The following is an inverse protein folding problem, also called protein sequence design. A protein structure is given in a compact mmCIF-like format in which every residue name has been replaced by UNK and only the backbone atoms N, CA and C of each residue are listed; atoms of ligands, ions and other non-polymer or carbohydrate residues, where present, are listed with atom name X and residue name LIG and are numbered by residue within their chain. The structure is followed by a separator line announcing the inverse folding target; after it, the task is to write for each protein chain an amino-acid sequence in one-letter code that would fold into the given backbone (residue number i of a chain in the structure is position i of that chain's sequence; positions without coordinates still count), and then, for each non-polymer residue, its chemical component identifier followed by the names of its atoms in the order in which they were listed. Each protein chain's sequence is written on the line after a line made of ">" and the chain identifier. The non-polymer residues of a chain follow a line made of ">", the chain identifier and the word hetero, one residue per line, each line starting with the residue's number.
data_IF_915077784706
#
_entry.id   IF_915077784706
#
_cell.length_a   1.000
_cell.length_b   1.000
_cell.length_c   1.000
_cell.angle_alpha   90.00
_cell.angle_beta   90.00
_cell.angle_gamma   90.00
#
_symmetry.space_group_name_H-M   'P 1'
#
loop_
_entity.id
_entity.type
_entity.pdbx_description
1 polymer ?
#
# COMPACT_ATOMS: atom_id res chain seq x y z
N UNK A 1 11.60 -54.56 -59.59
CA UNK A 1 11.12 -54.24 -57.91
C UNK A 1 12.30 -53.14 -57.81
N UNK A 2 11.32 -51.89 -57.75
CA UNK A 2 12.69 -51.10 -57.20
C UNK A 2 11.90 -50.15 -55.35
N UNK A 3 12.55 -50.60 -54.61
CA UNK A 3 12.70 -50.34 -53.59
C UNK A 3 12.36 -48.84 -53.16
N UNK A 4 11.40 -48.16 -52.98
CA UNK A 4 11.39 -46.96 -52.09
C UNK A 4 11.91 -46.85 -50.85
N UNK A 5 12.97 -46.12 -50.20
CA UNK A 5 13.01 -46.17 -49.03
C UNK A 5 12.30 -44.63 -48.96
N UNK A 6 11.76 -44.27 -48.26
CA UNK A 6 10.83 -43.40 -47.58
C UNK A 6 11.85 -42.95 -46.36
N UNK A 7 12.68 -41.24 -46.22
CA UNK A 7 13.52 -41.03 -45.31
C UNK A 7 12.15 -40.09 -44.22
N UNK A 8 11.96 -40.71 -43.34
CA UNK A 8 11.23 -40.21 -42.93
C UNK A 8 11.86 -38.61 -41.78
N UNK A 9 12.18 -37.83 -42.06
CA UNK A 9 12.39 -36.25 -41.33
C UNK A 9 11.59 -36.01 -40.21
N UNK A 10 12.05 -36.73 -38.86
CA UNK A 10 11.95 -36.63 -37.73
C UNK A 10 12.15 -34.57 -37.33
N UNK A 11 11.25 -33.90 -37.36
CA UNK A 11 11.32 -32.43 -37.28
C UNK A 11 11.06 -32.10 -35.65
N UNK A 12 12.26 -32.40 -34.65
CA UNK A 12 12.51 -32.14 -33.48
C UNK A 12 12.31 -30.31 -33.26
N UNK A 13 10.62 -29.99 -33.08
CA UNK A 13 10.58 -28.72 -32.10
C UNK A 13 10.86 -28.42 -30.95
N UNK A 14 12.40 -28.17 -31.09
CA UNK A 14 12.37 -27.78 -29.42
C UNK A 14 12.09 -26.67 -29.56
N UNK A 15 10.75 -26.35 -28.62
CA UNK A 15 10.54 -25.12 -28.42
C UNK A 15 11.27 -24.75 -27.59
N UNK A 16 11.87 -23.47 -28.08
CA UNK A 16 13.28 -22.60 -27.51
C UNK A 16 12.04 -21.67 -26.62
N UNK A 17 11.70 -22.16 -25.42
CA UNK A 17 11.33 -21.04 -24.70
C UNK A 17 12.40 -19.82 -24.34
N UNK A 18 12.14 -18.63 -24.57
CA UNK A 18 12.92 -17.64 -24.86
C UNK A 18 12.89 -17.63 -22.97
N UNK A 19 13.87 -17.81 -21.78
CA UNK A 19 14.34 -17.16 -20.49
C UNK A 19 13.81 -16.15 -20.40
N UNK A 20 13.13 -15.45 -19.92
CA UNK A 20 13.07 -14.25 -19.62
C UNK A 20 14.51 -13.56 -18.90
N UNK A 21 14.67 -12.59 -18.97
CA UNK A 21 15.92 -12.16 -18.50
C UNK A 21 15.71 -10.83 -18.06
N UNK A 22 16.62 -10.01 -17.12
CA UNK A 22 16.43 -8.85 -17.05
C UNK A 22 17.46 -8.27 -18.03
N UNK A 23 17.23 -6.80 -17.84
CA UNK A 23 18.46 -6.04 -19.23
C UNK A 23 19.75 -6.33 -19.20
N UNK A 24 20.28 -6.53 -17.65
CA UNK A 24 21.62 -7.29 -17.34
C UNK A 24 22.03 -8.35 -17.67
N UNK A 25 21.18 -9.79 -18.20
CA UNK A 25 21.43 -10.89 -18.27
C UNK A 25 21.10 -11.88 -18.06
N UNK A 26 20.58 -11.26 -16.09
CA UNK A 26 20.78 -12.48 -15.47
C UNK A 26 18.72 -13.00 -15.71
N UNK A 27 18.65 -14.24 -14.74
CA UNK A 27 17.78 -15.08 -14.97
C UNK A 27 16.89 -14.16 -14.04
N UNK A 28 15.30 -13.79 -14.36
CA UNK A 28 14.50 -13.32 -13.39
C UNK A 28 14.17 -14.10 -12.25
N UNK A 29 14.17 -14.22 -10.81
CA UNK A 29 14.15 -15.04 -10.02
C UNK A 29 12.36 -15.32 -9.99
N UNK A 30 12.37 -16.76 -9.72
CA UNK A 30 10.60 -17.07 -9.36
C UNK A 30 9.97 -16.14 -8.76
N UNK A 31 10.35 -15.56 -7.44
CA UNK A 31 9.29 -14.99 -6.99
C UNK A 31 9.04 -13.53 -7.54
N UNK A 32 9.40 -13.09 -8.79
CA UNK A 32 8.86 -12.12 -9.32
C UNK A 32 7.52 -12.61 -10.51
N UNK A 33 7.58 -14.16 -10.45
CA UNK A 33 6.82 -14.77 -11.43
C UNK A 33 5.37 -14.98 -10.21
N UNK A 34 5.38 -14.79 -9.11
CA UNK A 34 4.39 -15.40 -8.09
C UNK A 34 3.59 -14.23 -7.63
N UNK A 35 2.37 -14.37 -8.49
CA UNK A 35 1.24 -13.20 -8.13
C UNK A 35 0.52 -13.68 -7.70
N UNK A 36 0.15 -14.58 -6.63
CA UNK A 36 -0.74 -15.28 -5.88
C UNK A 36 -1.42 -14.26 -4.76
N UNK A 37 -2.63 -14.24 -5.08
CA UNK A 37 -3.08 -13.45 -3.69
C UNK A 37 -3.20 -13.94 -2.56
N UNK A 38 -2.97 -12.90 -1.35
CA UNK A 38 -2.88 -12.72 -0.25
C UNK A 38 -4.33 -14.57 0.34
N UNK A 39 -4.00 -15.58 0.60
CA UNK A 39 -4.85 -16.70 1.75
C UNK A 39 -5.13 -15.84 3.22
N UNK A 40 -6.35 -14.83 3.23
CA UNK A 40 -6.34 -13.48 4.52
C UNK A 40 -7.22 -15.75 5.44
N UNK A 41 -7.21 -16.22 4.95
CA UNK A 41 -7.84 -17.59 6.70
C UNK A 41 -6.11 -18.38 6.62
N UNK A 42 -5.16 -18.10 5.98
CA UNK A 42 -3.96 -18.41 6.55
C UNK A 42 -3.27 -17.86 7.60
N UNK A 43 -3.51 -16.48 7.39
CA UNK A 43 -3.08 -15.49 8.26
C UNK A 43 -3.24 -15.45 10.09
N UNK A 44 -4.48 -16.00 10.44
CA UNK A 44 -4.54 -16.45 11.68
C UNK A 44 -6.17 -15.85 11.76
N UNK A 45 -6.20 -15.74 13.33
CA UNK A 45 -7.78 -15.29 13.96
C UNK A 45 -8.11 -13.97 13.32
N UNK A 46 -9.16 -13.77 12.70
CA UNK A 46 -9.90 -12.34 12.60
C UNK A 46 -10.52 -11.44 13.31
N UNK A 47 -10.34 -10.05 13.43
CA UNK A 47 -10.54 -8.87 14.16
C UNK A 47 -11.51 -8.27 13.57
N UNK A 48 -12.38 -8.41 13.83
CA UNK A 48 -13.16 -7.11 12.91
C UNK A 48 -13.45 -6.51 14.02
N UNK A 49 -13.07 -5.23 13.43
CA UNK A 49 -12.83 -3.84 14.55
C UNK A 49 -14.28 -3.46 15.04
N UNK A 50 -15.54 -3.61 14.51
CA UNK A 50 -16.88 -3.21 14.68
C UNK A 50 -17.20 -4.24 16.29
N UNK A 51 -17.19 -5.66 16.07
CA UNK A 51 -16.76 -6.54 17.90
C UNK A 51 -16.14 -6.10 18.50
N UNK A 52 -15.47 -4.83 18.33
CA UNK A 52 -14.72 -4.49 19.60
C UNK A 52 -15.03 -2.52 19.85
N UNK A 53 -16.73 -2.32 19.34
CA UNK A 53 -16.59 -1.71 19.82
C UNK A 53 -16.49 0.00 19.25
N UNK A 54 -15.89 -0.59 17.59
CA UNK A 54 -15.39 0.52 16.59
C UNK A 54 -16.80 0.98 15.83
N UNK A 55 -17.39 2.17 15.64
CA UNK A 55 -18.23 1.87 15.09
C UNK A 55 -18.78 2.67 13.28
N UNK A 56 -19.57 2.21 12.81
CA UNK A 56 -19.37 2.42 11.30
C UNK A 56 -20.21 4.06 11.52
N UNK A 57 -19.12 4.85 11.16
CA UNK A 57 -19.37 6.36 11.59
C UNK A 57 -18.11 7.14 11.10
N UNK A 58 -18.43 7.83 10.02
CA UNK A 58 -17.44 8.43 9.19
C UNK A 58 -17.00 10.24 9.64
N UNK A 59 -17.67 9.96 10.68
CA UNK A 59 -17.52 11.54 11.42
C UNK A 59 -16.44 11.38 12.74
N UNK A 60 -16.91 10.29 13.52
CA UNK A 60 -15.90 9.90 15.00
C UNK A 60 -14.47 9.26 14.34
N UNK A 61 -13.58 10.16 14.81
CA UNK A 61 -12.51 9.65 14.79
C UNK A 61 -11.93 8.33 15.90
N UNK A 62 -11.39 6.98 15.16
CA UNK A 62 -11.78 6.22 16.00
C UNK A 62 -10.49 5.37 16.49
N UNK A 63 -9.17 6.62 16.32
CA UNK A 63 -8.44 6.25 15.91
C UNK A 63 -7.48 4.77 17.40
N UNK A 64 -7.53 5.66 18.59
CA UNK A 64 -7.67 4.16 19.99
C UNK A 64 -8.00 3.25 19.83
N UNK A 65 -9.50 3.20 19.66
CA UNK A 65 -10.40 1.97 19.49
C UNK A 65 -9.63 1.01 18.41
N UNK A 66 -9.44 1.57 17.47
CA UNK A 66 -8.61 0.71 16.41
C UNK A 66 -7.62 -0.02 16.62
N UNK A 67 -6.51 0.96 17.07
CA UNK A 67 -5.49 0.67 17.56
C UNK A 67 -5.34 -0.26 18.40
N UNK A 68 -6.59 -0.20 19.55
CA UNK A 68 -6.61 -1.18 20.71
C UNK A 68 -6.79 -2.59 20.51
N UNK A 69 -7.45 -2.59 18.86
CA UNK A 69 -7.74 -4.21 18.57
C UNK A 69 -6.56 -4.96 17.35
N UNK A 70 -5.63 -3.64 16.64
CA UNK A 70 -4.07 -4.21 16.51
C UNK A 70 -3.60 -4.70 17.61
N UNK A 71 -3.36 -4.35 18.48
CA UNK A 71 -2.36 -4.13 19.94
C UNK A 71 -2.92 -5.60 20.11
N UNK A 72 -4.46 -6.08 20.63
CA UNK A 72 -4.86 -7.54 21.15
C UNK A 72 -4.51 -8.29 20.47
N UNK A 73 -4.60 -8.20 18.94
CA UNK A 73 -4.29 -9.04 17.83
C UNK A 73 -2.78 -9.40 18.31
N UNK A 74 -2.43 -8.51 18.08
CA UNK A 74 -0.64 -8.74 18.60
C UNK A 74 -0.49 -9.40 19.95
N UNK A 75 -1.01 -9.46 20.48
CA UNK A 75 -0.81 -9.51 21.74
C UNK A 75 -1.58 -10.93 22.09
N UNK A 76 -2.08 -11.52 21.02
CA UNK A 76 -2.77 -13.02 20.79
C UNK A 76 -1.66 -14.23 19.84
N UNK A 77 -0.66 -13.24 19.29
CA UNK A 77 0.24 -13.97 18.56
C UNK A 77 0.10 -13.07 16.99
N UNK A 78 -0.50 -12.31 16.60
CA UNK A 78 -0.94 -11.91 15.44
C UNK A 78 -2.60 -12.58 15.01
N UNK A 79 -3.24 -11.64 13.90
CA UNK A 79 -4.17 -12.14 12.87
C UNK A 79 -4.41 -11.24 12.42
N UNK A 80 -5.87 -11.29 11.27
CA UNK A 80 -6.04 -10.27 10.39
C UNK A 80 -7.27 -8.90 11.03
N UNK A 81 -6.43 -7.56 11.02
CA UNK A 81 -7.55 -6.94 11.09
C UNK A 81 -8.09 -6.77 10.66
N UNK A 82 -9.83 -6.99 10.42
CA UNK A 82 -11.01 -6.71 9.46
C UNK A 82 -11.51 -5.61 9.63
N UNK A 83 -11.51 -4.64 8.80
CA UNK A 83 -12.70 -3.45 8.21
C UNK A 83 -13.40 -3.58 7.60
N UNK A 84 -14.83 -3.83 8.01
CA UNK A 84 -15.94 -4.35 7.16
C UNK A 84 -16.45 -3.52 6.59
N UNK A 85 -17.43 -3.82 5.59
CA UNK A 85 -18.38 -2.97 5.09
C UNK A 85 -18.77 -1.56 6.00
N UNK A 86 -18.50 -0.55 5.60
CA UNK A 86 -19.04 0.57 5.77
C UNK A 86 -18.08 1.50 5.79
N UNK A 87 -17.70 2.84 6.72
CA UNK A 87 -17.08 4.18 6.42
C UNK A 87 -16.29 4.39 7.92
N UNK A 88 -15.13 4.29 8.33
CA UNK A 88 -14.48 4.42 9.93
C UNK A 88 -13.13 5.17 9.59
N UNK A 89 -13.12 6.31 10.76
CA UNK A 89 -12.46 7.51 10.33
C UNK A 89 -10.97 7.17 11.53
N UNK A 90 -10.27 7.69 11.28
CA UNK A 90 -9.15 7.27 11.85
C UNK A 90 -7.75 8.26 11.92
N UNK A 91 -6.80 8.47 12.61
CA UNK A 91 -5.69 9.14 12.30
C UNK A 91 -4.79 7.99 12.10
N UNK A 92 -3.11 8.02 12.96
CA UNK A 92 -2.05 6.73 12.30
C UNK A 92 -2.51 6.11 13.34
N UNK A 93 -2.32 4.54 12.40
CA UNK A 93 -2.49 3.11 13.12
C UNK A 93 -1.23 2.55 13.16
N UNK A 94 -0.58 1.77 13.51
CA UNK A 94 0.93 1.01 13.73
C UNK A 94 0.70 0.08 13.75
N UNK A 95 1.19 -0.67 12.81
CA UNK A 95 0.96 -2.23 13.02
C UNK A 95 2.11 -2.91 13.61
N UNK A 96 2.02 -4.09 14.14
CA UNK A 96 2.71 -4.80 14.94
C UNK A 96 3.01 -6.15 14.13
N UNK A 97 4.17 -7.00 14.38
CA UNK A 97 4.73 -8.30 14.02
C UNK A 97 3.11 -8.90 14.07
N UNK A 98 2.98 -10.06 13.20
CA UNK A 98 1.84 -11.07 12.37
C UNK A 98 0.70 -10.29 12.51
N UNK A 99 0.55 -9.14 13.04
CA UNK A 99 -0.45 -8.17 12.32
C UNK A 99 -0.82 -8.12 10.94
N UNK A 100 -2.19 -8.26 10.22
CA UNK A 100 -2.17 -7.85 8.82
C UNK A 100 -3.95 -7.13 8.58
N UNK A 101 -3.92 -6.24 7.68
CA UNK A 101 -5.23 -5.24 7.25
C UNK A 101 -5.59 -6.27 6.00
N UNK A 102 -7.18 -6.02 6.70
CA UNK A 102 -8.22 -6.56 5.56
C UNK A 102 -9.47 -6.04 5.49
N UNK A 103 -9.37 -4.84 4.12
CA UNK A 103 -10.68 -4.08 3.76
C UNK A 103 -11.82 -4.86 2.96
N UNK A 104 -13.00 -5.22 3.77
CA UNK A 104 -13.96 -5.61 3.07
C UNK A 104 -14.31 -5.22 1.90
N UNK A 105 -15.23 -5.88 0.81
CA UNK A 105 -15.70 -4.73 0.08
C UNK A 105 -16.65 -3.71 0.06
N UNK A 106 -16.30 -2.81 -0.12
CA UNK A 106 -17.34 -1.51 0.45
C UNK A 106 -16.67 -1.09 1.68
N UNK A 107 -15.90 -1.68 2.21
CA UNK A 107 -15.00 -0.95 3.71
C UNK A 107 -14.13 0.15 2.90
N UNK A 108 -14.02 1.55 4.22
CA UNK A 108 -13.12 2.60 3.59
C UNK A 108 -12.89 2.73 5.21
N UNK A 109 -11.61 2.78 5.18
CA UNK A 109 -10.83 3.12 6.41
C UNK A 109 -10.36 4.53 6.06
N UNK A 110 -10.69 5.77 6.60
CA UNK A 110 -10.64 7.02 5.84
C UNK A 110 -9.62 7.80 6.74
N UNK A 111 -9.17 8.77 6.38
CA UNK A 111 -7.84 9.63 7.21
C UNK A 111 -8.64 10.69 7.88
N UNK A 112 -8.19 11.28 8.82
CA UNK A 112 -8.90 12.41 9.53
C UNK A 112 -8.46 13.83 8.48
N UNK A 113 -9.44 14.43 8.31
CA UNK A 113 -8.71 15.78 8.24
C UNK A 113 -8.17 16.79 9.23
N UNK A 114 -8.28 16.12 9.92
CA UNK A 114 -7.58 16.72 11.44
C UNK A 114 -5.95 16.73 11.83
N UNK A 115 -4.64 17.44 11.39
CA UNK A 115 -3.55 16.45 11.16
C UNK A 115 -3.57 16.51 12.79
N UNK A 116 -3.65 16.89 13.88
CA UNK A 116 -3.56 16.57 15.46
C UNK A 116 -3.79 14.96 15.67
N UNK A 117 -4.92 14.27 14.72
CA UNK A 117 -4.70 13.02 14.89
C UNK A 117 -3.55 11.97 14.20
N UNK A 118 -2.23 13.24 13.61
CA UNK A 118 -1.13 12.04 13.32
C UNK A 118 -0.09 12.73 13.79
N UNK A 119 0.45 12.00 14.76
CA UNK A 119 1.44 12.17 15.65
C UNK A 119 2.91 12.21 14.67
N UNK A 120 3.83 13.06 15.26
CA UNK A 120 5.01 13.53 14.56
C UNK A 120 6.39 12.53 15.11
N UNK A 121 6.67 11.78 14.37
CA UNK A 121 7.62 11.06 14.62
C UNK A 121 8.86 11.58 13.33
N UNK A 122 9.93 10.91 13.92
CA UNK A 122 11.01 10.84 13.39
C UNK A 122 10.81 9.88 12.03
N UNK A 123 10.85 9.54 10.98
CA UNK A 123 10.59 9.32 9.37
C UNK A 123 11.33 9.85 8.75
N UNK A 124 11.08 8.75 7.48
CA UNK A 124 12.17 9.36 5.89
C UNK A 124 10.91 10.36 5.32
N UNK A 125 11.88 11.36 4.23
CA UNK A 125 11.21 12.17 3.84
C UNK A 125 11.81 13.03 2.82
N UNK A 126 11.39 12.73 1.44
CA UNK A 126 12.65 13.84 0.33
C UNK A 126 13.58 13.35 0.42
N UNK A 127 14.37 12.04 0.51
CA UNK A 127 16.02 11.75 0.81
C UNK A 127 16.61 11.99 1.99
N UNK A 128 15.50 12.42 3.20
CA UNK A 128 16.30 13.26 4.42
C UNK A 128 15.45 12.34 5.66
N UNK A 129 16.15 12.09 6.52
CA UNK A 129 15.47 11.58 7.82
C UNK A 129 15.32 12.88 8.84
N UNK A 130 14.14 12.93 9.30
CA UNK A 130 13.27 14.14 10.06
C UNK A 130 12.09 14.15 10.75
N UNK A 131 11.79 14.59 11.63
CA UNK A 131 10.57 14.75 11.96
C UNK A 131 9.57 15.23 11.33
N UNK A 132 8.57 14.19 11.00
CA UNK A 132 7.37 14.22 10.32
C UNK A 132 6.35 13.71 10.41
N UNK A 133 5.23 14.28 10.39
CA UNK A 133 3.67 13.24 10.68
C UNK A 133 3.70 11.97 10.04
N UNK A 134 3.24 11.13 10.87
CA UNK A 134 3.11 9.92 10.37
C UNK A 134 2.24 9.51 9.14
N UNK A 135 2.00 8.21 8.82
CA UNK A 135 0.49 7.97 7.28
C UNK A 135 -0.82 7.69 8.46
N UNK A 136 -1.28 7.16 7.82
CA UNK A 136 -2.76 6.62 8.58
C UNK A 136 -1.88 5.22 8.37
N UNK A 137 -1.77 4.28 7.95
CA UNK A 137 -1.62 3.09 8.22
C UNK A 137 0.40 3.04 8.21
N UNK A 138 0.98 2.41 9.10
CA UNK A 138 2.28 2.71 9.76
C UNK A 138 2.52 1.21 9.58
N UNK A 139 3.95 0.43 9.32
CA UNK A 139 4.42 -0.35 9.64
C UNK A 139 6.07 -0.39 9.95
N UNK A 140 6.83 -0.90 10.70
CA UNK A 140 8.03 -0.39 10.87
C UNK A 140 9.02 -1.95 11.30
N UNK A 141 9.87 -2.46 10.64
CA UNK A 141 10.59 -3.75 10.67
C UNK A 141 9.40 -5.28 10.66
N UNK A 142 8.93 -4.81 10.26
CA UNK A 142 8.00 -6.00 10.15
C UNK A 142 8.16 -6.99 8.79
N UNK A 143 7.69 -8.23 8.88
CA UNK A 143 8.37 -9.62 7.83
C UNK A 143 7.09 -10.05 7.70
N UNK A 144 6.71 -9.91 6.34
CA UNK A 144 5.60 -10.67 5.76
C UNK A 144 4.02 -10.00 6.33
N UNK A 145 3.67 -8.68 6.60
CA UNK A 145 2.84 -7.39 6.85
C UNK A 145 1.94 -7.66 5.52
N UNK A 146 0.50 -7.68 5.34
CA UNK A 146 0.01 -7.59 4.29
C UNK A 146 -1.11 -6.98 4.14
N UNK A 147 -1.40 -5.71 3.47
CA UNK A 147 -2.77 -5.26 3.30
C UNK A 147 -3.30 -6.00 2.34
N UNK A 148 -4.61 -6.54 1.97
CA UNK A 148 -5.44 -6.99 0.96
C UNK A 148 -7.31 -6.90 0.99
N UNK A 149 -8.00 -7.03 0.33
CA UNK A 149 -9.15 -6.90 0.31
C UNK A 149 -9.85 -6.26 -1.40
N UNK A 150 -11.33 -5.80 -0.96
CA UNK A 150 -11.57 -4.85 -1.79
C UNK A 150 -11.86 -3.24 -1.56
N UNK A 151 -11.75 -2.91 -0.23
CA UNK A 151 -12.00 -1.86 -0.15
C UNK A 151 -11.12 -0.95 -0.31
N UNK A 152 -11.46 0.05 0.53
CA UNK A 152 -10.23 1.41 0.36
C UNK A 152 -9.75 1.91 1.41
N UNK A 153 -8.65 2.91 1.13
CA UNK A 153 -7.77 3.35 2.11
C UNK A 153 -8.29 5.04 1.51
N UNK A 154 -8.92 5.95 2.18
CA UNK A 154 -9.34 7.03 1.56
C UNK A 154 -8.31 8.39 2.70
N UNK A 155 -7.39 8.66 2.26
CA UNK A 155 -6.41 9.93 2.62
C UNK A 155 -7.48 11.19 3.73
N UNK A 156 -8.31 11.31 2.43
CA UNK A 156 -9.40 12.53 2.48
C UNK A 156 -9.05 13.59 2.70
N UNK A 157 -7.90 13.84 1.95
CA UNK A 157 -7.01 15.25 1.05
C UNK A 157 -7.61 16.13 1.10
N UNK A 158 -8.76 16.68 0.82
CA UNK A 158 -9.15 17.79 0.59
C UNK A 158 -8.71 19.06 0.96
N UNK A 159 -8.93 19.13 2.42
CA UNK A 159 -8.39 20.22 3.48
C UNK A 159 -7.21 20.81 3.54
N UNK A 160 -6.35 19.33 3.66
CA UNK A 160 -4.79 19.50 3.29
C UNK A 160 -4.94 20.58 2.13
N UNK A 161 -5.42 20.10 1.02
CA UNK A 161 -5.08 20.41 -0.26
C UNK A 161 -4.95 22.05 -0.16
N UNK A 162 -6.12 22.36 0.27
CA UNK A 162 -6.70 23.72 0.10
C UNK A 162 -5.61 24.64 0.77
N UNK A 163 -5.02 23.82 2.10
CA UNK A 163 -4.84 24.56 2.93
C UNK A 163 -3.26 24.90 2.13
N UNK A 164 -2.52 23.63 1.72
CA UNK A 164 -0.92 24.11 0.64
C UNK A 164 -1.45 25.15 -0.60
N UNK A 165 -2.65 24.90 -1.06
CA UNK A 165 -2.64 25.75 -2.30
C UNK A 165 -2.91 27.67 -1.24
N UNK A 166 -3.63 27.38 -0.43
CA UNK A 166 -3.56 28.73 0.07
C UNK A 166 -2.59 29.11 0.60
N UNK A 167 -1.31 28.54 1.45
CA UNK A 167 -0.05 28.91 1.62
C UNK A 167 0.61 29.36 0.24
N UNK A 168 0.29 28.56 -0.77
CA UNK A 168 0.91 28.91 -1.64
C UNK A 168 0.66 29.98 -2.22
N UNK A 169 -0.84 30.41 -2.49
CA UNK A 169 -0.95 31.71 -3.33
C UNK A 169 -0.01 33.09 -2.19
N UNK A 170 0.57 32.63 -0.69
CA UNK A 170 0.46 33.89 -0.20
C UNK A 170 2.32 33.37 -0.48
N UNK A 171 3.11 32.50 -0.11
CA UNK A 171 4.08 32.10 -0.19
C UNK A 171 4.35 31.33 -1.34
N UNK A 172 4.84 31.65 -2.84
CA UNK A 172 5.30 30.80 -3.57
C UNK A 172 5.89 29.34 -4.07
N UNK A 173 6.65 30.20 -3.02
CA UNK A 173 8.16 28.66 -2.83
C UNK A 173 7.76 27.79 -1.32
N UNK A 174 6.74 28.36 -1.21
CA UNK A 174 6.20 27.39 -0.28
C UNK A 174 6.76 25.60 -0.25
N UNK A 175 7.07 25.10 0.27
CA UNK A 175 7.58 23.81 0.06
C UNK A 175 6.87 22.22 1.00
N UNK A 176 6.87 21.76 0.36
CA UNK A 176 6.24 19.97 1.23
C UNK A 176 6.55 20.10 3.08
N UNK A 177 7.54 20.82 3.25
CA UNK A 177 8.36 20.83 4.60
C UNK A 177 7.40 22.44 5.74
N UNK A 178 7.01 23.27 5.00
CA UNK A 178 6.02 24.13 5.41
C UNK A 178 4.77 24.11 5.52
N UNK A 179 4.34 23.14 4.69
CA UNK A 179 2.60 22.47 4.79
C UNK A 179 2.81 20.99 4.95
N UNK A 180 3.24 21.08 6.15
CA UNK A 180 3.55 19.25 5.93
C UNK A 180 1.93 18.89 5.70
N UNK A 181 1.50 17.29 5.48
CA UNK A 181 0.57 16.30 5.07
C UNK A 181 1.12 14.79 5.35
N UNK A 182 0.20 14.23 6.17
CA UNK A 182 0.11 12.93 6.10
C UNK A 182 -0.21 11.94 4.77
N UNK A 183 1.14 11.13 4.89
CA UNK A 183 0.66 10.01 3.46
C UNK A 183 -0.37 8.66 3.85
N UNK A 184 -0.60 8.23 2.98
CA UNK A 184 -1.84 6.88 3.44
C UNK A 184 -1.08 5.53 3.77
N UNK A 185 0.15 5.38 3.51
CA UNK A 185 0.83 4.27 3.78
C UNK A 185 2.15 4.88 4.13
N UNK A 186 3.13 4.18 5.13
CA UNK A 186 4.04 4.54 5.20
C UNK A 186 4.90 2.90 5.72
N UNK A 187 5.87 2.51 5.36
CA UNK A 187 6.71 1.24 5.38
C UNK A 187 8.47 1.47 5.68
N UNK A 188 8.66 0.99 7.54
CA UNK A 188 10.05 1.36 6.91
C UNK A 188 10.51 -0.28 7.22
N UNK A 189 12.09 -0.80 6.94
CA UNK A 189 12.81 -1.62 7.24
C UNK A 189 11.86 -3.31 7.08
N UNK A 190 10.79 -2.93 6.40
CA UNK A 190 9.48 -4.18 6.24
C UNK A 190 10.78 -4.98 5.28
N UNK A 191 10.32 -6.04 5.35
CA UNK A 191 10.20 -7.65 4.47
C UNK A 191 8.90 -8.39 3.93
N UNK A 192 8.92 -8.57 2.69
CA UNK A 192 8.03 -10.21 2.28
C UNK A 192 6.85 -9.34 2.82
N UNK A 193 6.58 -7.93 2.21
CA UNK A 193 5.20 -6.91 2.12
C UNK A 193 4.31 -7.56 1.15
N UNK A 194 3.09 -7.76 1.00
CA UNK A 194 2.03 -7.46 -0.05
C UNK A 194 0.64 -6.37 0.50
N UNK A 195 0.57 -5.60 -0.41
CA UNK A 195 -0.34 -4.92 -0.72
C UNK A 195 -1.40 -5.43 -2.42
N UNK A 196 -2.35 -5.55 -1.94
CA UNK A 196 -3.32 -6.41 -3.23
C UNK A 196 -4.58 -6.06 -2.88
N UNK A 197 -5.18 -5.45 -3.95
CA UNK A 197 -6.68 -5.84 -4.26
C UNK A 197 -7.54 -4.33 -4.15
N UNK A 198 -6.66 -3.88 -3.17
CA UNK A 198 -7.55 -2.06 -2.85
C UNK A 198 -7.06 -1.27 -3.53
N UNK A 199 -8.16 0.05 -3.14
CA UNK A 199 -8.02 1.01 -3.22
C UNK A 199 -7.45 2.28 -2.56
N UNK A 200 -6.87 3.23 -2.83
CA UNK A 200 -6.27 3.92 -2.24
C UNK A 200 -6.58 5.36 -3.18
N UNK A 201 -6.72 6.46 -2.53
CA UNK A 201 -7.39 7.57 -3.05
C UNK A 201 -7.29 8.77 -2.29
N UNK A 202 -7.35 10.00 -2.90
CA UNK A 202 -7.46 11.36 -1.89
C UNK A 202 -6.27 11.52 -0.88
N UNK A 203 -5.44 10.92 -1.48
CA UNK A 203 -3.89 11.37 -0.70
C UNK A 203 -3.87 12.68 0.17
N UNK A 204 -3.76 13.13 1.21
CA UNK A 204 -2.90 14.51 1.30
C UNK A 204 -1.64 14.74 0.88
N UNK A 205 -1.06 13.84 0.79
CA UNK A 205 0.19 13.79 0.12
C UNK A 205 0.76 12.78 -0.12
N UNK A 206 2.01 12.04 -0.35
CA UNK A 206 2.02 10.82 -0.92
C UNK A 206 1.60 9.58 -0.86
N UNK A 207 0.95 8.99 -1.71
CA UNK A 207 -0.37 7.98 -1.15
C UNK A 207 0.85 6.41 -0.80
N UNK A 208 2.00 5.97 -1.13
CA UNK A 208 2.68 4.93 -0.47
C UNK A 208 3.82 5.60 -0.34
N UNK A 209 4.37 5.00 0.63
CA UNK A 209 6.14 5.65 0.74
C UNK A 209 6.78 3.75 1.63
N UNK A 210 7.69 3.43 1.05
CA UNK A 210 8.37 2.93 1.38
C UNK A 210 9.68 2.78 1.43
N UNK A 211 10.35 2.42 2.31
CA UNK A 211 11.82 3.01 3.01
C UNK A 211 12.63 1.87 3.68
N UNK A 212 13.62 1.28 2.94
CA UNK A 212 15.01 0.04 3.27
C UNK A 212 13.52 -1.37 3.32
N UNK A 213 12.83 -1.21 2.37
CA UNK A 213 11.69 -2.42 2.69
C UNK A 213 12.53 -3.41 1.36
N UNK A 214 12.05 -4.57 1.61
CA UNK A 214 12.66 -5.46 0.45
C UNK A 214 11.70 -6.60 -0.08
N UNK A 215 12.02 -7.90 -0.98
CA UNK A 215 10.63 -8.36 -1.09
C UNK A 215 9.09 -8.09 -0.90
N UNK A 216 9.05 -6.98 -2.10
CA UNK A 216 7.41 -5.91 -1.84
C UNK A 216 7.03 -6.45 -2.51
N UNK A 217 5.69 -6.66 -2.77
CA UNK A 217 4.50 -6.89 -3.45
C UNK A 217 3.85 -6.14 -3.69
N UNK A 218 3.00 -5.61 -4.35
CA UNK A 218 2.02 -3.82 -4.88
C UNK A 218 1.19 -5.11 -6.15
N UNK A 219 0.13 -5.30 -6.16
CA UNK A 219 -0.65 -6.40 -6.71
C UNK A 219 -2.05 -6.02 -7.22
N UNK A 220 -2.71 -5.56 -8.59
CA UNK A 220 -3.76 -5.23 -8.49
C UNK A 220 -4.18 -4.02 -8.03
N UNK A 221 -3.28 -2.76 -7.48
CA UNK A 221 -3.60 -1.68 -7.07
C UNK A 221 -4.74 -0.69 -7.95
N UNK A 222 -5.42 -0.17 -7.37
CA UNK A 222 -5.85 1.14 -8.34
C UNK A 222 -5.90 2.66 -6.92
N UNK A 223 -4.41 3.15 -7.72
CA UNK A 223 -4.78 4.42 -6.66
C UNK A 223 -4.45 5.30 -7.31
N UNK A 224 -5.46 6.68 -7.08
CA UNK A 224 -5.81 7.72 -7.57
C UNK A 224 -6.08 9.15 -6.88
N UNK A 225 -5.41 10.36 -7.52
CA UNK A 225 -5.70 11.41 -7.02
C UNK A 225 -6.41 12.80 -8.20
N UNK A 226 -7.40 12.95 -7.31
CA UNK A 226 -7.92 14.19 -7.97
C UNK A 226 -7.48 15.34 -8.79
N UNK A 227 -8.18 15.62 -9.23
CA UNK A 227 -7.86 17.26 -10.50
C UNK A 227 -8.70 18.22 -9.97
N UNK A 228 -10.12 17.28 -9.63
CA UNK A 228 -10.89 18.52 -9.47
C UNK A 228 -11.78 18.26 -8.43
N UNK A 229 -12.33 18.86 -7.23
CA UNK A 229 -12.48 20.51 -7.49
C UNK A 229 -10.98 21.25 -7.27
N UNK A 230 -10.19 20.72 -6.25
CA UNK A 230 -8.94 21.11 -5.61
C UNK A 230 -8.08 19.81 -6.44
N UNK A 231 -6.65 21.01 -7.12
CA UNK A 231 -6.12 19.31 -7.82
C UNK A 231 -4.82 18.80 -6.52
N UNK A 232 -5.21 17.91 -6.13
CA UNK A 232 -4.40 17.10 -5.29
C UNK A 232 -2.26 17.72 -5.57
N UNK A 233 -1.71 18.26 -4.75
CA UNK A 233 -0.43 18.55 -4.71
C UNK A 233 0.80 17.18 -4.35
N UNK A 234 1.20 16.89 -4.84
CA UNK A 234 2.86 15.70 -4.24
C UNK A 234 1.83 14.70 -3.88
N UNK A 235 1.23 14.13 -4.92
CA UNK A 235 0.77 12.80 -4.48
C UNK A 235 0.78 11.18 -5.27
N UNK A 236 2.22 11.30 -5.25
CA UNK A 236 2.72 10.52 -5.73
C UNK A 236 2.27 8.93 -5.49
N UNK A 237 1.91 8.02 -6.49
CA UNK A 237 1.58 6.98 -5.81
C UNK A 237 1.89 5.98 -5.10
N UNK A 238 3.42 5.79 -6.06
CA UNK A 238 4.25 4.48 -4.94
C UNK A 238 6.02 5.33 -5.36
N UNK A 239 6.04 5.61 -3.92
CA UNK A 239 7.62 6.42 -3.57
C UNK A 239 8.14 5.10 -2.81
N UNK A 240 9.50 4.65 -3.60
CA UNK A 240 10.15 3.06 -2.99
C UNK A 240 12.00 4.26 -2.93
N UNK A 241 11.96 3.87 -1.35
CA UNK A 241 13.18 4.99 -1.15
C UNK A 241 14.05 3.59 -0.24
N UNK A 242 15.65 3.40 -0.70
CA UNK A 242 16.60 2.48 -0.39
C UNK A 242 15.72 0.93 -0.99
N UNK A 243 14.52 0.87 -1.69
CA UNK A 243 13.67 -0.76 -1.75
C UNK A 243 14.83 -1.78 -2.59
N UNK A 244 14.30 -2.61 -2.00
CA UNK A 244 15.32 -3.89 -3.37
C UNK A 244 14.12 -4.62 -3.32
N UNK A 245 14.24 -5.73 -4.48
CA UNK A 245 12.91 -6.98 -5.03
C UNK A 245 11.65 -6.33 -4.55
N UNK A 246 11.45 -5.40 -5.07
CA UNK A 246 10.27 -5.03 -5.58
C UNK A 246 9.53 -5.41 -6.71
N UNK A 247 7.75 -5.44 -6.64
CA UNK A 247 7.52 -6.18 -7.77
C UNK A 247 5.78 -5.73 -8.08
N UNK A 248 5.87 -4.45 -8.72
CA UNK A 248 4.41 -3.47 -8.78
C UNK A 248 4.27 -4.07 -10.24
N UNK A 249 3.06 -5.24 -9.81
CA UNK A 249 1.74 -5.91 -10.60
C UNK A 249 0.56 -5.02 -10.97
N UNK A 250 0.40 -4.23 -11.69
CA UNK A 250 -1.05 -3.42 -11.97
C UNK A 250 -1.56 -3.76 -13.36
N UNK A 251 -2.95 -3.27 -13.61
CA UNK A 251 -3.73 -2.87 -14.70
C UNK A 251 -3.11 -1.92 -15.61
N UNK A 252 -3.01 -2.45 -16.39
CA UNK A 252 -2.81 -1.05 -17.81
C UNK A 252 -3.19 0.51 -17.36
N UNK A 253 -1.69 1.40 -17.06
CA UNK A 253 -2.46 2.56 -17.19
C UNK A 253 -3.39 3.76 -17.84
N UNK A 254 -4.19 4.38 -17.70
CA UNK A 254 -4.97 4.81 -18.37
C UNK A 254 -4.62 6.13 -19.09
N UNK A 255 -2.58 5.88 -19.26
CA UNK A 255 -2.49 7.00 -20.01
C UNK A 255 -1.76 5.88 -21.42
N UNK A 256 -2.11 5.08 -21.52
CA UNK A 256 -1.81 4.11 -22.81
C UNK A 256 -2.79 4.29 -23.58
#
# INVERSE_FOLDING_TARGET
>A
MKQIVGLVLILCCTQMVAQEVFPDGKAIPEWFRENKEVNVNALGKKYSITNYGVVNDSTVVQTKKIQEVIDLAAQNGGGVIVVPQGTFLSGSLFFKNNTHLYLEENAVLKGSDDISHFPVKMTRMEGQTLNYFMALVNADGLDGFTISGKGTLNGNGLRYWKSFWLRRSINPDCTNMEEMRPRIIYMSNCKNVQIEGIRIMDSPFWSTHFYKCSFLKLLNLRITSPASPVKAPSTDAVDLDVCNNCLLYTSPSPRD
#
